data_IF_821952438423
#
_entry.id   IF_821952438423
#
_cell.length_a   1.000
_cell.length_b   1.000
_cell.length_c   1.000
_cell.angle_alpha   90.00
_cell.angle_beta   90.00
_cell.angle_gamma   90.00
#
_symmetry.space_group_name_H-M   'P 1'
#
loop_
_entity.id
_entity.type
_entity.pdbx_description
1 polymer ?
#
# COMPACT_ATOMS: atom_id res chain seq x y z
N UNK A 1 -27.48 -0.01 26.70
CA UNK A 1 -26.84 0.46 25.58
C UNK A 1 -25.82 1.17 25.65
N UNK A 2 -24.43 1.02 25.05
CA UNK A 2 -23.26 1.62 24.92
C UNK A 2 -23.11 2.42 23.84
N UNK A 3 -22.64 3.52 23.97
CA UNK A 3 -22.28 4.65 22.76
C UNK A 3 -21.10 3.85 22.05
N UNK A 4 -21.19 3.74 20.66
CA UNK A 4 -20.14 3.43 19.66
C UNK A 4 -18.83 4.44 19.81
N UNK A 5 -19.15 5.02 20.08
CA UNK A 5 -17.95 6.95 19.59
C UNK A 5 -17.80 6.61 20.99
N UNK A 6 -17.72 6.56 22.33
CA UNK A 6 -17.36 7.08 23.28
C UNK A 6 -17.63 6.38 24.57
N UNK A 7 -18.05 4.88 24.54
CA UNK A 7 -18.17 3.63 25.08
C UNK A 7 -19.31 4.30 26.21
N UNK A 8 -19.50 5.49 26.61
CA UNK A 8 -20.52 5.85 27.45
C UNK A 8 -21.75 5.18 27.83
N UNK A 9 -22.86 5.07 28.24
CA UNK A 9 -24.57 4.88 28.03
C UNK A 9 -24.81 6.19 27.49
N UNK A 10 -25.84 4.97 26.62
CA UNK A 10 -26.95 5.96 26.06
C UNK A 10 -28.15 5.99 26.65
N UNK A 11 -28.29 7.38 27.14
CA UNK A 11 -29.47 8.16 27.58
C UNK A 11 -30.91 6.76 27.62
N UNK A 12 -31.60 6.82 28.21
CA UNK A 12 -32.86 5.66 28.36
C UNK A 12 -33.74 6.90 27.74
N UNK A 13 -33.72 7.67 27.78
CA UNK A 13 -34.93 8.95 26.91
C UNK A 13 -34.63 8.84 25.41
N UNK A 14 -33.28 8.30 24.89
CA UNK A 14 -33.24 7.70 23.77
C UNK A 14 -33.31 6.76 23.27
N UNK A 15 -33.23 5.82 24.20
CA UNK A 15 -33.18 4.25 23.85
C UNK A 15 -34.72 4.41 23.78
N UNK A 16 -35.79 4.93 24.51
CA UNK A 16 -37.10 5.25 24.37
C UNK A 16 -37.92 5.32 23.24
N UNK A 17 -37.03 6.95 23.20
CA UNK A 17 -37.89 7.37 21.97
C UNK A 17 -37.35 6.73 20.23
N UNK A 18 -36.19 6.21 20.56
CA UNK A 18 -36.02 5.31 19.07
C UNK A 18 -36.53 4.31 18.98
N UNK A 19 -36.65 3.68 19.97
CA UNK A 19 -37.60 2.27 20.06
C UNK A 19 -39.12 2.29 19.50
N UNK A 20 -39.40 3.65 19.75
CA UNK A 20 -41.28 4.00 19.50
C UNK A 20 -41.37 3.89 17.61
N UNK A 21 -39.96 4.28 17.33
CA UNK A 21 -40.09 4.11 15.63
C UNK A 21 -39.24 3.09 15.38
N UNK A 22 -39.16 1.80 15.85
CA UNK A 22 -38.43 0.98 15.94
C UNK A 22 -37.11 0.74 15.21
N UNK A 23 -36.34 2.26 16.17
CA UNK A 23 -35.33 2.55 15.67
C UNK A 23 -33.90 2.02 16.76
N UNK A 24 -33.05 1.43 16.62
CA UNK A 24 -32.15 1.36 17.90
C UNK A 24 -30.53 2.63 18.21
N UNK A 25 -30.62 3.68 19.34
CA UNK A 25 -29.81 4.42 19.00
C UNK A 25 -28.56 4.26 19.39
N UNK A 26 -27.05 4.69 18.38
CA UNK A 26 -26.15 3.97 18.42
C UNK A 26 -24.94 4.97 18.96
N UNK A 27 -25.33 5.83 18.85
CA UNK A 27 -24.91 7.01 19.57
C UNK A 27 -25.46 8.29 20.74
N UNK A 28 -24.82 8.48 22.08
CA UNK A 28 -25.16 9.02 23.05
C UNK A 28 -26.06 10.43 22.77
N UNK A 29 -24.78 10.95 22.15
CA UNK A 29 -25.32 12.23 21.81
C UNK A 29 -25.34 13.10 20.21
N UNK A 30 -25.79 13.87 19.97
CA UNK A 30 -25.69 14.43 18.31
C UNK A 30 -24.04 15.02 17.98
N UNK A 31 -22.97 15.37 19.15
CA UNK A 31 -21.71 15.72 19.23
C UNK A 31 -20.87 13.70 18.82
N UNK A 32 -21.08 12.82 19.52
CA UNK A 32 -20.95 11.47 19.57
C UNK A 32 -21.07 11.01 17.74
N UNK A 33 -22.68 11.28 17.23
CA UNK A 33 -22.26 10.99 15.65
C UNK A 33 -21.47 11.71 14.83
N UNK A 34 -21.75 13.01 15.40
CA UNK A 34 -20.89 14.07 14.75
C UNK A 34 -19.40 13.79 14.16
N UNK A 35 -18.68 13.40 15.63
CA UNK A 35 -17.46 12.89 15.82
C UNK A 35 -16.83 11.76 14.93
N UNK A 36 -18.09 10.59 14.97
CA UNK A 36 -17.97 9.63 14.42
C UNK A 36 -18.26 9.91 12.71
N UNK A 37 -19.01 10.70 12.71
CA UNK A 37 -19.46 11.03 10.91
C UNK A 37 -17.61 11.88 10.43
N UNK A 38 -17.13 12.79 11.34
CA UNK A 38 -16.17 13.49 10.85
C UNK A 38 -14.28 12.18 10.79
N UNK A 39 -14.55 11.34 11.88
CA UNK A 39 -13.91 10.20 11.88
C UNK A 39 -13.89 9.51 10.75
N UNK A 40 -15.31 9.03 10.38
CA UNK A 40 -15.37 8.06 9.21
C UNK A 40 -14.77 8.72 7.79
N UNK A 41 -14.81 10.57 7.73
CA UNK A 41 -14.75 10.82 6.85
C UNK A 41 -13.41 11.27 6.30
N UNK A 42 -12.55 11.59 7.72
CA UNK A 42 -11.11 11.35 7.37
C UNK A 42 -10.48 10.09 7.42
N UNK A 43 -11.11 8.79 7.91
CA UNK A 43 -10.13 7.46 7.56
C UNK A 43 -11.19 6.91 5.76
N UNK A 44 -12.15 8.10 5.07
CA UNK A 44 -12.19 7.81 3.40
C UNK A 44 -10.91 8.53 2.70
N UNK A 45 -10.99 9.58 3.15
CA UNK A 45 -9.89 10.77 2.82
C UNK A 45 -8.82 10.58 2.85
N UNK A 46 -8.18 9.82 4.00
CA UNK A 46 -6.96 8.96 3.98
C UNK A 46 -6.11 8.41 3.10
N UNK A 47 -6.53 8.21 2.06
CA UNK A 47 -5.72 7.47 0.67
C UNK A 47 -5.51 8.69 -0.28
N UNK A 48 -4.59 9.30 -0.06
CA UNK A 48 -4.00 10.41 -1.19
C UNK A 48 -4.06 9.73 -2.50
N UNK A 49 -3.90 10.48 -3.51
CA UNK A 49 -3.53 10.39 -4.70
C UNK A 49 -2.13 9.40 -5.09
N UNK A 50 -1.35 10.28 -3.71
CA UNK A 50 -0.03 9.40 -3.96
C UNK A 50 0.12 7.66 -2.98
N UNK A 51 -0.82 8.27 -2.14
CA UNK A 51 -1.14 6.12 -1.66
C UNK A 51 -1.67 5.58 -2.73
N UNK A 52 -2.61 5.55 -3.51
CA UNK A 52 -3.01 4.90 -4.84
C UNK A 52 -1.53 4.65 -5.37
N UNK A 53 -0.92 5.77 -5.78
CA UNK A 53 0.30 5.33 -6.61
C UNK A 53 1.12 4.38 -6.11
N UNK A 54 1.28 4.69 -5.04
CA UNK A 54 2.85 3.91 -3.57
C UNK A 54 2.32 2.05 -3.89
N UNK A 55 0.17 2.68 -3.74
CA UNK A 55 -0.12 0.58 -3.74
C UNK A 55 -0.10 0.08 -4.85
N UNK A 56 -0.35 0.76 -6.10
CA UNK A 56 -0.26 0.31 -7.16
C UNK A 56 1.60 0.01 -7.74
N UNK A 57 2.37 0.68 -7.42
CA UNK A 57 3.82 0.73 -7.19
C UNK A 57 4.09 -0.77 -6.14
N UNK A 58 3.81 -0.45 -5.62
CA UNK A 58 3.85 -2.16 -4.18
C UNK A 58 3.09 -3.45 -5.02
N UNK A 59 2.06 -3.13 -5.83
CA UNK A 59 1.69 -4.20 -6.29
C UNK A 59 2.29 -4.41 -7.52
N UNK A 60 3.15 -4.02 -8.52
CA UNK A 60 3.68 -4.28 -9.40
C UNK A 60 4.83 -5.07 -8.54
N UNK A 61 5.77 -4.40 -7.49
CA UNK A 61 7.00 -4.72 -7.43
C UNK A 61 6.94 -6.63 -6.32
N UNK A 62 5.74 -6.54 -5.89
CA UNK A 62 5.16 -8.23 -5.67
C UNK A 62 4.71 -8.74 -6.65
N UNK A 63 4.67 -8.63 -7.86
CA UNK A 63 4.59 -9.45 -9.05
C UNK A 63 6.10 -9.63 -9.91
N UNK A 64 6.83 -9.10 -9.45
CA UNK A 64 8.73 -8.79 -9.16
C UNK A 64 9.22 -9.75 -8.62
N UNK A 65 8.72 -9.53 -7.20
CA UNK A 65 8.87 -10.84 -6.28
C UNK A 65 8.68 -12.21 -6.97
N UNK A 66 7.39 -12.38 -6.81
CA UNK A 66 6.82 -13.75 -7.35
C UNK A 66 7.63 -14.58 -8.33
N UNK A 67 8.09 -13.51 -9.58
CA UNK A 67 8.44 -13.84 -10.87
C UNK A 67 10.29 -13.93 -10.58
N UNK A 68 10.56 -13.52 -9.84
CA UNK A 68 12.11 -13.53 -9.20
C UNK A 68 12.22 -14.44 -8.25
N UNK A 69 11.26 -15.39 -7.71
CA UNK A 69 11.46 -16.53 -6.99
C UNK A 69 11.83 -17.98 -8.13
N UNK A 70 10.73 -17.47 -9.37
CA UNK A 70 10.66 -18.61 -10.31
C UNK A 70 11.43 -18.23 -11.30
N UNK A 71 12.38 -17.17 -11.40
CA UNK A 71 13.30 -16.89 -12.70
C UNK A 71 14.46 -16.35 -12.30
N UNK A 72 15.19 -17.36 -11.43
CA UNK A 72 16.45 -16.31 -11.10
C UNK A 72 17.08 -15.00 -12.06
N UNK A 73 16.98 -15.75 -13.25
CA UNK A 73 17.49 -14.75 -14.02
C UNK A 73 17.21 -13.04 -14.02
N UNK A 74 15.74 -12.82 -14.00
CA UNK A 74 15.76 -11.46 -13.18
C UNK A 74 16.68 -10.45 -12.67
N UNK A 75 17.62 -11.17 -11.92
CA UNK A 75 18.23 -11.07 -11.25
C UNK A 75 19.57 -10.29 -12.44
N UNK A 76 19.73 -10.40 -13.15
CA UNK A 76 20.27 -10.20 -14.49
C UNK A 76 19.59 -9.14 -15.18
N UNK A 77 18.79 -8.75 -15.09
CA UNK A 77 17.83 -7.62 -16.08
C UNK A 77 18.04 -6.20 -14.78
N UNK A 78 18.00 -6.79 -13.33
CA UNK A 78 18.10 -5.84 -13.02
C UNK A 78 19.69 -5.16 -12.43
N UNK A 79 20.66 -5.72 -12.68
CA UNK A 79 22.27 -5.88 -12.49
C UNK A 79 21.96 -4.72 -14.26
N UNK A 80 21.75 -5.21 -14.90
CA UNK A 80 22.03 -4.82 -16.34
C UNK A 80 21.29 -3.28 -16.39
N UNK A 81 20.08 -3.12 -15.57
CA UNK A 81 19.43 -1.80 -15.69
C UNK A 81 20.50 -0.98 -14.93
N UNK A 82 20.68 -1.15 -13.79
CA UNK A 82 21.68 -0.89 -12.91
C UNK A 82 22.85 -0.17 -13.40
N UNK A 83 23.46 -0.50 -13.66
CA UNK A 83 25.00 -0.41 -14.86
C UNK A 83 24.51 0.30 -15.98
N UNK A 84 23.48 0.54 -16.84
CA UNK A 84 22.88 1.23 -17.95
C UNK A 84 22.76 2.72 -16.95
N UNK A 85 22.07 2.83 -15.79
CA UNK A 85 21.85 4.46 -15.05
C UNK A 85 22.76 4.83 -14.67
N UNK A 86 23.42 3.91 -13.95
CA UNK A 86 25.10 4.65 -13.33
C UNK A 86 25.88 4.98 -14.33
N UNK A 87 25.86 4.01 -15.30
CA UNK A 87 26.88 5.48 -16.44
C UNK A 87 26.26 6.16 -17.34
N UNK A 88 25.08 6.06 -17.14
CA UNK A 88 23.99 7.55 -18.05
C UNK A 88 24.15 8.62 -16.83
N UNK A 89 23.66 8.36 -15.54
CA UNK A 89 23.30 9.40 -14.57
C UNK A 89 23.99 9.96 -13.68
N UNK A 90 25.16 8.93 -13.05
CA UNK A 90 26.03 8.66 -12.22
C UNK A 90 25.11 7.98 -11.03
N UNK A 91 26.18 7.50 -9.93
CA UNK A 91 25.31 6.83 -8.91
C UNK A 91 24.55 7.90 -7.95
N UNK A 92 23.24 7.55 -7.35
CA UNK A 92 22.42 8.03 -6.24
C UNK A 92 22.87 6.77 -5.14
N UNK A 93 22.30 7.32 -3.89
CA UNK A 93 22.35 6.41 -2.80
C UNK A 93 21.53 5.38 -2.89
N UNK A 94 20.43 5.48 -3.28
CA UNK A 94 19.40 4.80 -3.83
C UNK A 94 19.98 3.40 -4.55
N UNK A 95 20.32 3.65 -5.53
CA UNK A 95 21.10 3.06 -6.67
C UNK A 95 22.13 1.96 -6.32
N UNK A 96 23.38 2.84 -5.60
CA UNK A 96 24.15 1.90 -4.72
C UNK A 96 23.65 1.15 -3.54
N UNK A 97 22.51 1.49 -2.78
CA UNK A 97 21.98 -0.03 -2.06
C UNK A 97 21.03 -0.96 -2.65
N UNK A 98 20.87 -0.92 -3.76
CA UNK A 98 20.01 -1.57 -4.81
C UNK A 98 21.52 -2.65 -5.15
N UNK A 99 22.17 -1.97 -5.59
CA UNK A 99 23.58 -2.55 -6.02
C UNK A 99 23.80 -3.19 -4.75
N UNK A 100 24.42 -2.82 -3.61
CA UNK A 100 24.55 -3.86 -2.39
C UNK A 100 24.09 -5.09 -2.28
N UNK A 101 22.76 -3.99 -2.41
CA UNK A 101 21.14 -5.95 -2.30
C UNK A 101 21.27 -6.71 -3.40
N UNK A 102 21.87 -6.53 -4.51
CA UNK A 102 22.04 -7.42 -5.69
C UNK A 102 23.24 -8.23 -5.37
N UNK A 103 24.30 -7.34 -5.22
CA UNK A 103 25.59 -8.05 -4.56
C UNK A 103 25.72 -8.87 -3.84
N UNK A 104 25.18 -8.56 -2.93
CA UNK A 104 24.92 -9.45 -1.59
C UNK A 104 24.46 -11.03 -1.70
N UNK A 105 24.13 -10.93 -3.10
CA UNK A 105 23.05 -12.35 -4.09
C UNK A 105 21.91 -13.18 -2.84
N UNK A 106 21.59 -12.54 -1.62
CA UNK A 106 20.85 -12.80 -1.17
C UNK A 106 19.25 -12.34 -1.41
N UNK A 107 18.45 -13.32 -1.94
CA UNK A 107 17.45 -13.27 -2.42
C UNK A 107 16.23 -12.35 -1.17
N UNK A 108 16.31 -13.31 -0.15
CA UNK A 108 15.65 -12.70 0.61
C UNK A 108 15.81 -11.18 1.07
N UNK A 109 17.07 -10.58 1.41
CA UNK A 109 17.50 -9.24 1.14
C UNK A 109 16.62 -8.42 0.14
N UNK A 110 16.53 -8.91 -1.13
CA UNK A 110 15.98 -7.96 -2.36
C UNK A 110 14.06 -8.35 -2.15
N UNK A 111 13.87 -9.30 -1.87
CA UNK A 111 12.24 -9.79 -1.40
C UNK A 111 11.93 -8.66 -0.69
N UNK A 112 12.79 -8.35 0.78
CA UNK A 112 12.53 -7.50 1.66
C UNK A 112 12.27 -6.10 0.93
N UNK A 113 13.09 -6.06 0.57
CA UNK A 113 13.36 -4.29 -0.35
C UNK A 113 12.22 -4.21 -1.05
N UNK A 114 11.85 -4.80 -2.06
CA UNK A 114 10.44 -5.12 -2.96
C UNK A 114 9.45 -4.99 -1.98
N UNK A 115 9.22 -5.62 -1.04
CA UNK A 115 7.75 -5.53 -0.47
C UNK A 115 7.52 -5.00 0.64
N UNK A 116 8.91 -4.04 1.50
CA UNK A 116 8.31 -3.33 2.84
C UNK A 116 7.24 -2.31 2.45
N UNK A 117 6.20 -1.89 3.43
CA UNK A 117 5.90 -0.81 3.15
C UNK A 117 5.36 0.00 3.68
N UNK A 118 6.83 0.28 4.06
CA UNK A 118 7.21 1.52 4.98
C UNK A 118 8.11 2.51 3.93
N UNK A 119 8.59 4.02 4.14
CA UNK A 119 9.16 5.16 3.64
C UNK A 119 9.91 4.69 2.83
N UNK A 120 10.84 3.62 3.86
CA UNK A 120 11.87 2.91 3.05
C UNK A 120 11.68 2.41 2.08
N UNK A 121 10.91 1.41 2.30
CA UNK A 121 10.29 0.45 0.75
C UNK A 121 9.63 1.44 -0.66
N UNK A 122 9.00 2.32 0.00
CA UNK A 122 8.53 3.10 -1.23
C UNK A 122 10.16 4.20 -1.67
N UNK A 123 10.98 4.85 -0.77
CA UNK A 123 11.92 5.44 -1.09
C UNK A 123 12.88 4.43 -2.80
N UNK A 124 13.18 2.96 -1.24
CA UNK A 124 13.63 1.66 -2.72
C UNK A 124 13.38 1.55 -3.83
N UNK A 125 11.75 1.42 -3.95
CA UNK A 125 10.99 1.19 -4.88
C UNK A 125 10.96 2.50 -6.06
N UNK A 126 10.87 3.59 -5.58
CA UNK A 126 10.74 5.16 -6.68
C UNK A 126 12.28 4.55 -7.66
N UNK A 127 13.22 3.91 -7.39
CA UNK A 127 14.43 3.55 -8.10
C UNK A 127 14.89 2.01 -8.20
N UNK A 128 13.61 1.51 -7.98
CA UNK A 128 13.74 0.10 -8.37
C UNK A 128 14.12 -0.11 -10.20
N UNK A 129 15.37 -1.35 -9.89
CA UNK A 129 16.24 -1.64 -10.73
C UNK A 129 15.21 -2.81 -11.51
N UNK A 130 14.19 -3.43 -11.39
CA UNK A 130 13.58 -4.24 -12.22
C UNK A 130 12.59 -3.83 -13.31
N UNK A 131 12.67 -2.18 -13.61
CA UNK A 131 12.27 -2.17 -15.06
C UNK A 131 12.18 -2.57 -15.64
N UNK A 132 10.72 -3.45 -16.67
CA UNK A 132 10.90 -3.72 -17.88
C UNK A 132 11.02 -5.61 -17.57
N UNK A 133 10.84 -5.79 -16.38
CA UNK A 133 10.93 -7.64 -15.71
C UNK A 133 9.83 -8.50 -16.35
N UNK A 134 8.59 -7.41 -15.89
CA UNK A 134 7.12 -7.83 -16.45
C UNK A 134 6.49 -7.49 -17.68
N UNK A 135 6.54 -8.66 -18.22
CA UNK A 135 6.01 -7.95 -19.94
C UNK A 135 4.27 -7.49 -20.01
N UNK A 136 4.17 -6.71 -20.98
CA UNK A 136 3.08 -5.67 -21.31
C UNK A 136 1.68 -6.58 -20.92
N UNK A 137 1.91 -7.71 -21.39
CA UNK A 137 0.43 -8.86 -21.20
C UNK A 137 0.74 -8.94 -18.93
N UNK A 138 1.66 -9.51 -18.32
CA UNK A 138 1.94 -9.60 -17.37
C UNK A 138 1.11 -8.51 -16.37
N UNK A 139 1.78 -6.90 -17.12
CA UNK A 139 1.03 -5.79 -16.18
C UNK A 139 -0.40 -5.57 -16.58
N UNK A 140 -0.92 -5.52 -17.67
CA UNK A 140 -2.41 -5.85 -18.32
C UNK A 140 -3.10 -6.77 -17.17
N UNK A 141 -2.60 -7.60 -17.38
CA UNK A 141 -3.46 -8.83 -16.34
C UNK A 141 -3.71 -8.20 -15.13
N UNK A 142 -2.36 -7.52 -14.21
CA UNK A 142 -3.22 -7.01 -13.23
C UNK A 142 -3.40 -5.78 -12.92
N UNK A 143 -3.51 -5.02 -13.69
CA UNK A 143 -4.06 -3.48 -13.95
C UNK A 143 -5.97 -4.25 -14.23
N UNK A 144 -6.32 -5.19 -15.16
CA UNK A 144 -7.10 -5.57 -15.08
C UNK A 144 -8.22 -6.07 -13.71
N UNK A 145 -6.79 -7.23 -13.28
CA UNK A 145 -7.55 -7.53 -11.93
C UNK A 145 -7.81 -6.63 -10.67
N UNK A 146 -6.63 -5.45 -10.81
CA UNK A 146 -7.40 -4.73 -9.42
C UNK A 146 -8.55 -3.86 -10.11
N UNK A 147 -8.83 -3.38 -11.28
CA UNK A 147 -9.67 -2.66 -11.99
C UNK A 147 -11.25 -3.35 -11.34
N UNK A 148 -11.00 -4.29 -11.78
CA UNK A 148 -12.49 -5.57 -11.52
C UNK A 148 -12.80 -5.71 -9.91
N UNK A 149 -11.69 -5.27 -8.64
CA UNK A 149 -11.61 -5.56 -7.42
C UNK A 149 -12.24 -4.27 -6.59
N UNK A 150 -12.23 -3.17 -7.55
CA UNK A 150 -12.33 -1.85 -7.18
C UNK A 150 -13.93 -0.97 -7.45
#
# INVERSE_FOLDING_TARGET
MKCYKCARLIPNVKIDRARRVGASPVYCSKSCRQAAKQQRYRDKTTTSPQDRINLRNLAAHVMIAAKLLREPRVMHIARDNLTRWIKRNGPTPALEEWGRLLDSGKVEAILTALLRVDEEGMRLRSSSPFAGVLSDEERKLFFEVQRKRS
#
